data_IF_818165893201
#
_entry.id   IF_818165893201
#
_cell.length_a   1.000
_cell.length_b   1.000
_cell.length_c   1.000
_cell.angle_alpha   90.00
_cell.angle_beta   90.00
_cell.angle_gamma   90.00
#
_symmetry.space_group_name_H-M   'P 1'
#
loop_
_entity.id
_entity.type
_entity.pdbx_description
1 polymer ?
#
# COMPACT_ATOMS: atom_id res chain seq x y z
N UNK A 1 11.21 3.42 12.71
CA UNK A 1 10.34 4.40 12.11
C UNK A 1 9.61 4.28 10.70
N UNK A 2 8.50 3.77 10.70
CA UNK A 2 7.60 3.82 9.84
C UNK A 2 7.00 5.26 8.82
N UNK A 3 7.76 5.45 7.72
CA UNK A 3 6.91 5.88 6.64
C UNK A 3 5.69 5.58 6.01
N UNK A 4 5.01 6.34 5.62
CA UNK A 4 3.31 6.11 4.75
C UNK A 4 3.45 7.22 3.58
N UNK A 5 3.62 6.78 2.33
CA UNK A 5 3.31 7.54 1.34
C UNK A 5 2.64 7.28 0.11
N UNK A 6 2.23 8.12 -0.66
CA UNK A 6 1.39 7.83 -1.57
C UNK A 6 2.10 8.36 -3.16
N UNK A 7 1.97 7.33 -4.09
CA UNK A 7 2.23 7.63 -5.40
C UNK A 7 1.22 7.90 -6.34
N UNK A 8 0.68 9.25 -6.73
CA UNK A 8 -0.60 8.92 -7.05
C UNK A 8 0.15 9.57 -8.77
N UNK A 9 -1.52 9.44 -9.64
CA UNK A 9 -1.75 9.73 -10.90
C UNK A 9 -0.13 9.20 -11.66
N UNK A 10 -0.03 7.86 -11.72
CA UNK A 10 0.73 6.51 -12.61
C UNK A 10 -0.01 6.68 -13.47
N UNK A 11 0.71 6.00 -14.82
CA UNK A 11 0.27 5.50 -15.68
C UNK A 11 -0.92 3.83 -15.22
N UNK A 12 -1.79 3.47 -15.87
CA UNK A 12 -2.54 2.84 -15.35
C UNK A 12 -2.37 1.80 -15.72
N UNK A 13 -2.55 0.62 -15.02
CA UNK A 13 -2.04 -1.27 -15.18
C UNK A 13 -3.69 -1.74 -14.39
N UNK A 14 -3.74 -2.20 -15.70
CA UNK A 14 -5.04 -3.62 -15.78
C UNK A 14 -4.53 -4.73 -15.49
N UNK A 15 -4.81 -5.23 -14.22
CA UNK A 15 -4.83 -6.55 -13.74
C UNK A 15 -6.20 -7.16 -14.11
N UNK A 16 -5.70 -8.39 -15.14
CA UNK A 16 -7.02 -9.49 -15.57
C UNK A 16 -7.54 -10.39 -14.95
N UNK A 17 -6.60 -10.41 -13.70
CA UNK A 17 -7.67 -11.97 -12.75
C UNK A 17 -8.43 -11.07 -11.96
N UNK A 18 -8.46 -9.66 -11.47
CA UNK A 18 -8.87 -9.08 -10.51
C UNK A 18 -10.14 -8.30 -11.08
N UNK A 19 -9.60 -7.99 -12.73
CA UNK A 19 -10.64 -7.16 -13.89
C UNK A 19 -10.51 -5.37 -12.58
N UNK A 20 -9.22 -5.42 -12.33
CA UNK A 20 -9.09 -3.77 -11.52
C UNK A 20 -7.87 -3.05 -12.28
N UNK A 21 -8.44 -1.67 -12.29
CA UNK A 21 -6.99 -0.75 -12.61
C UNK A 21 -6.53 0.22 -11.51
N UNK A 22 -5.40 0.00 -11.52
CA UNK A 22 -4.44 0.22 -10.65
C UNK A 22 -3.88 2.01 -11.27
N UNK A 23 -3.98 2.91 -10.26
CA UNK A 23 -3.57 4.19 -10.92
C UNK A 23 -2.24 5.11 -9.45
N UNK A 24 -2.56 4.19 -8.51
CA UNK A 24 -1.97 4.54 -7.70
C UNK A 24 -1.59 3.66 -7.07
N UNK A 25 0.18 4.00 -6.38
CA UNK A 25 0.63 2.76 -5.35
C UNK A 25 0.65 3.49 -3.62
N UNK A 26 0.62 2.72 -2.55
CA UNK A 26 0.86 3.06 -1.14
C UNK A 26 2.37 1.98 -0.95
N UNK A 27 3.23 3.66 -0.26
CA UNK A 27 4.42 2.83 -0.21
C UNK A 27 4.76 2.97 1.07
N UNK A 28 5.12 1.56 2.11
CA UNK A 28 5.74 1.76 3.47
C UNK A 28 6.62 1.19 3.39
N UNK A 29 7.47 2.57 4.40
CA UNK A 29 8.84 2.10 4.29
C UNK A 29 9.19 1.96 6.15
N UNK A 30 9.70 0.54 6.35
CA UNK A 30 10.33 0.46 7.43
C UNK A 30 11.75 0.67 7.49
N UNK A 31 12.42 2.30 7.89
CA UNK A 31 13.62 2.54 8.25
C UNK A 31 15.04 1.83 9.12
N UNK A 32 14.44 1.27 9.72
CA UNK A 32 15.09 0.19 10.37
C UNK A 32 15.47 -1.52 9.70
N UNK A 33 14.47 -1.68 9.32
CA UNK A 33 14.73 -2.95 8.71
C UNK A 33 15.32 -2.35 6.72
N UNK A 34 15.49 -1.27 6.60
CA UNK A 34 15.28 -1.57 5.49
C UNK A 34 14.78 -1.84 4.59
N UNK A 35 13.07 -2.27 4.95
CA UNK A 35 12.35 -2.91 4.43
C UNK A 35 11.25 -2.02 3.34
N UNK A 36 10.95 -1.99 2.48
CA UNK A 36 10.01 -1.17 2.01
C UNK A 36 8.89 -2.32 1.19
N UNK A 37 7.74 -2.01 1.24
CA UNK A 37 6.62 -2.32 1.20
C UNK A 37 5.57 -1.54 -0.06
N UNK A 38 5.10 -1.95 -1.24
CA UNK A 38 4.87 -1.45 -2.67
C UNK A 38 3.46 -1.96 -2.99
N UNK A 39 2.09 -1.12 -2.40
CA UNK A 39 0.80 -2.01 -2.76
C UNK A 39 0.14 -1.04 -3.60
N UNK A 40 -0.34 -1.82 -4.19
CA UNK A 40 -0.81 -1.39 -5.36
C UNK A 40 -2.85 -0.73 -4.87
N UNK A 41 -2.73 0.36 -5.79
CA UNK A 41 -3.72 0.67 -5.23
C UNK A 41 -5.21 1.85 -6.58
N UNK A 42 -6.10 1.78 -6.21
CA UNK A 42 -7.09 2.48 -7.03
C UNK A 42 -7.14 3.47 -6.63
N UNK A 43 -7.30 4.93 -7.42
CA UNK A 43 -7.55 6.11 -6.72
C UNK A 43 -9.46 6.25 -6.00
N UNK A 44 -10.44 5.41 -5.99
CA UNK A 44 -11.48 5.18 -5.74
C UNK A 44 -11.42 4.68 -4.38
N UNK A 45 -10.70 4.71 -3.17
CA UNK A 45 -10.54 3.88 -2.28
C UNK A 45 -11.50 4.48 -0.93
N UNK A 46 -11.61 4.01 -0.11
CA UNK A 46 -12.39 4.50 1.08
C UNK A 46 -11.46 4.53 2.29
N UNK A 47 -11.84 5.51 3.16
CA UNK A 47 -10.92 5.16 4.24
C UNK A 47 -10.74 4.08 5.30
N UNK A 48 -11.91 3.56 5.33
CA UNK A 48 -11.64 2.53 6.09
C UNK A 48 -10.87 1.13 5.25
N UNK A 49 -11.48 0.64 4.15
CA UNK A 49 -10.28 0.31 2.89
C UNK A 49 -8.27 0.44 3.46
N UNK A 50 -8.57 2.06 3.49
CA UNK A 50 -7.18 2.25 3.99
C UNK A 50 -6.70 1.67 4.90
N UNK A 51 -7.23 1.94 6.34
CA UNK A 51 -7.09 1.70 7.38
C UNK A 51 -7.07 0.62 8.05
N UNK A 52 -7.79 -0.79 7.25
CA UNK A 52 -7.35 -2.04 7.27
C UNK A 52 -6.30 -2.39 6.71
N UNK A 53 -5.99 -1.78 5.57
CA UNK A 53 -4.69 -2.50 4.79
C UNK A 53 -3.49 -1.99 5.75
N UNK A 54 -3.20 -0.60 6.19
CA UNK A 54 -2.05 0.24 6.88
C UNK A 54 -2.09 -0.77 8.41
N UNK A 55 -3.58 -1.01 8.98
CA UNK A 55 -3.14 -2.06 10.31
C UNK A 55 -2.62 -3.01 10.00
N UNK A 56 -3.21 -4.02 9.06
CA UNK A 56 -2.28 -5.38 8.43
C UNK A 56 -1.15 -5.30 8.29
N UNK A 57 -0.20 -4.19 7.64
CA UNK A 57 0.85 -4.07 7.36
C UNK A 57 1.71 -3.53 9.01
N UNK A 58 1.09 -3.01 9.25
CA UNK A 58 2.13 -2.61 10.76
C UNK A 58 2.11 -3.21 11.70
N UNK A 59 0.86 -4.30 11.68
CA UNK A 59 0.50 -5.70 12.58
C UNK A 59 1.58 -6.94 12.46
N UNK A 60 1.74 -6.96 11.33
CA UNK A 60 2.64 -7.86 10.19
C UNK A 60 4.13 -7.57 10.63
N UNK A 61 4.37 -6.50 10.73
CA UNK A 61 5.75 -6.15 10.89
C UNK A 61 6.09 -5.70 12.63
N UNK A 62 5.23 -5.69 13.12
CA UNK A 62 5.15 -6.35 14.74
C UNK A 62 4.97 -6.89 15.55
N UNK A 63 4.31 -8.70 14.93
CA UNK A 63 4.56 -9.90 14.88
C UNK A 63 5.65 -10.35 14.09
N UNK A 64 6.70 -10.01 13.00
CA UNK A 64 7.85 -10.43 12.63
C UNK A 64 9.06 -9.86 13.49
N UNK A 65 8.83 -8.78 14.76
CA UNK A 65 9.24 -8.18 15.60
C UNK A 65 9.50 -8.49 16.96
#
# INVERSE_FOLDING_TARGET
DITIDFVTRLLTSYNLILKVFYNTILVVIDRFTKYAEIILFRNNYTALELVQIILNCVVRYYRLL
#
